data_IF_145744040443
#
_entry.id   IF_145744040443
#
_cell.length_a   1.000
_cell.length_b   1.000
_cell.length_c   1.000
_cell.angle_alpha   90.00
_cell.angle_beta   90.00
_cell.angle_gamma   90.00
#
_symmetry.space_group_name_H-M   'P 1'
#
loop_
_entity.id
_entity.type
_entity.pdbx_description
1 polymer ?
#
# COMPACT_ATOMS: atom_id res chain seq x y z
N UNK A 1 41.11 -24.30 -35.95
CA UNK A 1 40.62 -25.08 -34.76
C UNK A 1 40.32 -26.53 -35.06
N UNK A 2 41.35 -27.53 -34.95
CA UNK A 2 40.95 -29.08 -35.10
C UNK A 2 40.22 -29.82 -33.42
N UNK A 3 39.05 -30.09 -33.37
CA UNK A 3 38.95 -30.77 -32.39
C UNK A 3 39.01 -31.90 -32.38
N UNK A 4 40.08 -32.61 -31.67
CA UNK A 4 40.52 -34.01 -31.25
C UNK A 4 39.37 -34.77 -31.03
N UNK A 5 39.65 -35.56 -31.58
CA UNK A 5 38.47 -36.93 -31.08
C UNK A 5 38.10 -37.12 -29.85
N UNK A 6 38.77 -36.98 -29.08
CA UNK A 6 39.00 -37.21 -27.41
C UNK A 6 37.93 -36.04 -27.24
N UNK A 7 37.82 -34.49 -27.43
CA UNK A 7 37.57 -33.55 -26.96
C UNK A 7 36.04 -33.93 -27.82
N UNK A 8 35.85 -34.51 -28.82
CA UNK A 8 34.33 -34.40 -29.38
C UNK A 8 33.60 -35.81 -28.98
N UNK A 9 34.24 -36.86 -28.48
CA UNK A 9 33.48 -37.93 -27.08
C UNK A 9 33.43 -37.86 -26.05
N UNK A 10 34.05 -36.42 -25.31
CA UNK A 10 33.98 -35.84 -24.06
C UNK A 10 32.91 -34.91 -24.45
N UNK A 11 32.41 -34.27 -25.13
CA UNK A 11 30.91 -33.55 -24.99
C UNK A 11 29.77 -33.82 -25.79
N UNK A 12 30.28 -35.53 -26.34
CA UNK A 12 29.07 -36.07 -27.03
C UNK A 12 28.68 -36.38 -25.74
N UNK A 13 29.59 -37.38 -24.49
CA UNK A 13 28.92 -38.05 -23.45
C UNK A 13 28.28 -36.87 -22.27
N UNK A 14 28.83 -35.84 -22.22
CA UNK A 14 28.22 -34.57 -21.75
C UNK A 14 26.87 -34.39 -21.92
N UNK A 15 26.46 -33.90 -23.12
CA UNK A 15 25.29 -34.20 -23.50
C UNK A 15 24.30 -35.37 -23.30
N UNK A 16 24.84 -36.43 -23.42
CA UNK A 16 24.03 -37.39 -23.46
C UNK A 16 23.54 -37.64 -22.03
N UNK A 17 24.89 -37.49 -20.99
CA UNK A 17 24.52 -37.82 -19.93
C UNK A 17 23.57 -36.45 -18.75
N UNK A 18 23.46 -35.41 -19.52
CA UNK A 18 22.84 -34.35 -19.72
C UNK A 18 21.19 -34.64 -19.94
N UNK A 19 21.34 -35.17 -21.10
CA UNK A 19 20.22 -35.51 -21.90
C UNK A 19 18.85 -36.50 -21.47
N UNK A 20 20.01 -37.25 -20.84
CA UNK A 20 19.57 -38.60 -19.69
C UNK A 20 18.94 -37.86 -18.33
N UNK A 21 19.47 -37.20 -17.54
CA UNK A 21 19.04 -36.45 -16.61
C UNK A 21 17.90 -35.73 -16.59
N UNK A 22 18.16 -34.89 -17.68
CA UNK A 22 16.95 -33.82 -18.37
C UNK A 22 15.41 -35.20 -18.81
N UNK A 23 15.47 -36.17 -19.56
CA UNK A 23 14.54 -37.43 -19.94
C UNK A 23 13.89 -37.80 -18.60
N UNK A 24 14.61 -38.24 -17.96
CA UNK A 24 14.29 -39.23 -16.60
C UNK A 24 14.01 -38.48 -15.87
N UNK A 25 14.91 -37.16 -14.88
CA UNK A 25 14.44 -36.51 -13.89
C UNK A 25 12.98 -35.06 -14.24
N UNK A 26 13.75 -34.70 -15.08
CA UNK A 26 13.02 -33.61 -15.51
C UNK A 26 11.70 -33.26 -16.28
N UNK A 27 11.87 -33.93 -17.09
CA UNK A 27 10.77 -34.49 -18.06
C UNK A 27 9.25 -35.04 -17.41
N UNK A 28 9.46 -35.69 -16.64
CA UNK A 28 8.90 -36.57 -15.92
C UNK A 28 8.28 -36.04 -14.30
N UNK A 29 8.74 -34.66 -14.52
CA UNK A 29 8.61 -34.46 -12.95
C UNK A 29 6.98 -32.77 -13.30
N UNK A 30 5.66 -33.65 -13.01
CA UNK A 30 4.63 -32.80 -13.51
C UNK A 30 4.94 -31.45 -13.03
N UNK A 31 5.10 -30.89 -11.48
CA UNK A 31 5.30 -29.67 -11.51
C UNK A 31 6.18 -28.93 -12.12
N UNK A 32 7.34 -29.46 -12.74
CA UNK A 32 8.55 -28.49 -13.42
C UNK A 32 7.65 -28.52 -14.79
N UNK A 33 7.15 -29.64 -15.55
CA UNK A 33 6.34 -29.26 -16.45
C UNK A 33 5.14 -28.09 -16.40
N UNK A 34 4.28 -28.45 -15.70
CA UNK A 34 3.15 -27.87 -15.53
C UNK A 34 3.95 -25.58 -15.29
N UNK A 35 5.40 -25.60 -14.43
CA UNK A 35 5.84 -24.42 -14.56
C UNK A 35 6.27 -23.87 -15.43
N UNK A 36 6.88 -24.84 -16.64
CA UNK A 36 7.37 -24.47 -18.04
C UNK A 36 6.48 -24.10 -18.91
N UNK A 37 5.14 -25.25 -18.70
CA UNK A 37 4.14 -24.42 -19.43
C UNK A 37 3.83 -23.08 -19.49
N UNK A 38 3.31 -23.19 -17.98
CA UNK A 38 2.41 -21.27 -17.38
C UNK A 38 3.93 -20.29 -17.76
N UNK A 39 4.83 -20.58 -17.59
CA UNK A 39 6.28 -19.77 -18.43
C UNK A 39 5.96 -19.74 -19.37
N UNK A 40 5.88 -20.63 -20.46
CA UNK A 40 5.83 -20.59 -22.18
C UNK A 40 5.15 -19.40 -22.40
N UNK A 41 3.62 -19.90 -21.67
CA UNK A 41 2.11 -18.93 -22.01
C UNK A 41 2.21 -17.56 -21.72
N UNK A 42 2.71 -17.38 -20.66
CA UNK A 42 3.40 -15.78 -20.44
C UNK A 42 4.23 -15.01 -21.17
N UNK A 43 5.34 -15.74 -21.33
CA UNK A 43 6.29 -14.89 -22.65
C UNK A 43 5.47 -15.00 -24.21
N UNK A 44 4.31 -15.94 -24.54
CA UNK A 44 4.45 -15.84 -25.66
C UNK A 44 2.89 -14.93 -25.46
N UNK A 45 2.61 -14.68 -24.54
CA UNK A 45 1.56 -13.36 -24.62
C UNK A 45 2.01 -12.33 -24.28
N UNK A 46 1.35 -11.30 -25.46
CA UNK A 46 1.87 -9.97 -25.62
C UNK A 46 2.03 -9.16 -24.20
N UNK A 47 2.77 -8.54 -24.06
CA UNK A 47 3.31 -7.85 -22.82
C UNK A 47 2.40 -7.08 -22.32
N UNK A 48 2.05 -6.08 -23.07
CA UNK A 48 0.49 -5.21 -22.77
C UNK A 48 -0.30 -6.03 -21.93
N UNK A 49 -0.58 -7.42 -22.64
CA UNK A 49 -2.20 -8.39 -21.98
C UNK A 49 -1.16 -8.85 -20.83
N UNK A 50 -0.36 -9.24 -20.58
CA UNK A 50 0.26 -9.28 -19.25
C UNK A 50 0.31 -7.95 -18.11
N UNK A 51 0.86 -7.32 -18.43
CA UNK A 51 1.03 -5.71 -17.94
C UNK A 51 -0.48 -5.67 -17.22
N UNK A 52 -1.47 -5.86 -18.25
CA UNK A 52 -2.95 -5.27 -17.84
C UNK A 52 -3.42 -6.37 -16.79
N UNK A 53 -3.39 -7.97 -17.25
CA UNK A 53 -3.64 -8.59 -15.69
C UNK A 53 -2.56 -8.78 -14.92
N UNK A 54 -1.65 -8.28 -14.80
CA UNK A 54 -1.05 -7.62 -13.55
C UNK A 54 -1.72 -6.82 -12.71
N UNK A 55 -1.82 -5.93 -13.03
CA UNK A 55 -2.69 -4.51 -12.76
C UNK A 55 -3.99 -5.19 -12.07
N UNK A 56 -4.87 -5.53 -12.98
CA UNK A 56 -5.92 -6.18 -12.45
C UNK A 56 -5.99 -7.25 -11.28
N UNK A 57 -4.98 -8.18 -10.92
CA UNK A 57 -4.86 -8.57 -9.72
C UNK A 57 -4.67 -8.18 -8.44
N UNK A 58 -3.61 -6.93 -8.92
CA UNK A 58 -2.77 -5.83 -7.86
C UNK A 58 -4.41 -5.21 -7.61
N UNK A 59 -5.26 -4.85 -8.61
CA UNK A 59 -6.56 -4.46 -7.56
C UNK A 59 -7.11 -5.89 -7.01
N UNK A 60 -7.26 -6.69 -7.08
CA UNK A 60 -8.25 -7.62 -6.27
C UNK A 60 -7.10 -8.17 -4.55
N UNK A 61 -5.99 -7.99 -5.01
CA UNK A 61 -5.13 -7.67 -3.64
C UNK A 61 -5.81 -6.53 -2.92
N UNK A 62 -5.54 -5.70 -3.26
CA UNK A 62 -5.70 -4.48 -2.67
C UNK A 62 -7.13 -4.48 -2.00
N UNK A 63 -8.22 -5.06 -2.57
CA UNK A 63 -9.77 -5.25 -2.25
C UNK A 63 -9.43 -6.13 -0.99
N UNK A 64 -8.62 -7.36 -0.96
CA UNK A 64 -8.80 -7.93 0.25
C UNK A 64 -8.29 -7.62 1.35
N UNK A 65 -6.62 -6.48 1.29
CA UNK A 65 -6.21 -6.24 2.33
C UNK A 65 -7.07 -5.21 2.40
N UNK A 66 -8.02 -4.14 1.70
CA UNK A 66 -8.72 -3.15 2.69
C UNK A 66 -9.86 -3.86 3.82
N UNK A 67 -10.34 -5.40 2.42
CA UNK A 67 -11.20 -5.93 3.58
C UNK A 67 -10.82 -6.28 4.67
N UNK A 68 -9.64 -6.99 5.06
CA UNK A 68 -8.56 -7.04 6.09
C UNK A 68 -8.92 -5.90 7.17
N UNK A 69 -8.76 -4.86 6.50
CA UNK A 69 -8.70 -3.56 7.49
C UNK A 69 -10.29 -3.40 8.36
N UNK A 70 -11.17 -3.06 7.06
CA UNK A 70 -12.61 -3.09 7.77
C UNK A 70 -12.83 -3.82 8.30
N UNK A 71 -12.67 -5.45 8.17
CA UNK A 71 -12.80 -6.23 9.54
C UNK A 71 -12.40 -6.07 10.90
N UNK A 72 -10.92 -5.17 10.98
CA UNK A 72 -10.22 -5.08 12.23
C UNK A 72 -10.77 -3.92 12.96
N UNK A 73 -11.66 -2.78 11.85
CA UNK A 73 -12.38 -1.89 12.13
C UNK A 73 -13.53 -1.91 12.76
N UNK A 74 -14.16 -2.74 12.35
CA UNK A 74 -15.96 -2.87 12.28
C UNK A 74 -16.28 -3.76 13.14
N UNK A 75 -15.63 -4.68 13.54
CA UNK A 75 -15.91 -5.78 14.13
C UNK A 75 -15.13 -6.00 15.70
N UNK A 76 -16.11 -6.66 16.78
CA UNK A 76 -15.08 -6.76 17.66
C UNK A 76 -14.88 -8.27 17.99
N UNK A 77 -13.00 -8.45 16.91
CA UNK A 77 -12.83 -10.13 16.96
C UNK A 77 -12.14 -10.15 17.92
N UNK A 78 -11.85 -11.35 18.16
CA UNK A 78 -10.92 -12.55 19.10
C UNK A 78 -9.25 -12.25 18.89
N UNK A 79 -9.24 -12.44 19.79
CA UNK A 79 -7.39 -12.36 19.50
C UNK A 79 -6.74 -12.68 18.63
N UNK A 80 -7.54 -14.14 18.23
CA UNK A 80 -6.82 -14.72 17.39
C UNK A 80 -7.19 -14.48 15.95
N UNK A 81 -8.49 -14.02 15.49
CA UNK A 81 -8.69 -13.51 14.43
C UNK A 81 -8.20 -12.00 14.27
N UNK A 82 -8.19 -11.21 15.17
CA UNK A 82 -7.19 -10.00 15.00
C UNK A 82 -6.15 -10.11 14.56
N UNK A 83 -5.22 -11.20 15.00
CA UNK A 83 -3.94 -11.96 14.69
C UNK A 83 -3.79 -12.29 13.23
N UNK A 84 -5.03 -12.97 12.77
CA UNK A 84 -5.31 -13.37 11.11
C UNK A 84 -5.32 -12.33 10.46
N UNK A 85 -6.33 -11.40 10.71
CA UNK A 85 -6.76 -10.06 9.87
C UNK A 85 -5.61 -9.17 9.70
N UNK A 86 -4.57 -8.90 10.60
CA UNK A 86 -3.32 -8.80 10.53
C UNK A 86 -2.06 -9.33 9.93
N UNK A 87 -1.84 -10.59 9.97
CA UNK A 87 -1.13 -11.31 8.87
C UNK A 87 -1.98 -11.06 7.57
N UNK A 88 -2.78 -11.51 7.21
CA UNK A 88 -3.59 -10.86 6.18
C UNK A 88 -3.45 -9.74 5.33
N UNK A 89 -3.35 -8.68 6.00
CA UNK A 89 -3.01 -7.36 5.78
C UNK A 89 -1.16 -6.87 5.09
N UNK A 90 -0.19 -7.42 5.90
CA UNK A 90 0.77 -7.90 5.61
C UNK A 90 1.39 -8.86 4.22
N UNK A 91 0.54 -9.40 4.24
CA UNK A 91 1.25 -10.21 3.44
C UNK A 91 0.36 -9.83 1.82
N UNK A 92 -1.00 -9.12 1.92
CA UNK A 92 -1.19 -8.79 1.27
C UNK A 92 -0.46 -7.56 0.47
N UNK A 93 0.10 -7.06 1.67
CA UNK A 93 1.04 -5.26 0.83
C UNK A 93 2.35 -6.29 0.58
N UNK A 94 2.54 -7.55 0.90
CA UNK A 94 4.10 -8.21 0.04
C UNK A 94 4.14 -8.25 -1.00
N UNK A 95 2.34 -8.55 -1.38
CA UNK A 95 2.16 -8.99 -3.14
C UNK A 95 1.82 -7.23 -3.12
N UNK A 96 1.52 -6.58 -2.97
CA UNK A 96 1.32 -5.18 -3.47
C UNK A 96 2.71 -4.16 -3.90
N UNK A 97 3.46 -4.69 -3.16
CA UNK A 97 5.43 -4.60 -3.17
C UNK A 97 6.26 -5.41 -4.51
N UNK A 98 5.28 -6.24 -4.96
CA UNK A 98 6.00 -6.61 -6.48
C UNK A 98 6.07 -6.01 -7.68
N UNK A 99 6.99 -5.29 -8.50
CA UNK A 99 6.94 -4.98 -9.77
C UNK A 99 6.97 -5.97 -10.46
N UNK A 100 6.50 -5.48 -11.61
CA UNK A 100 6.13 -6.04 -12.81
C UNK A 100 7.23 -6.80 -13.66
N UNK A 101 6.98 -8.08 -13.38
CA UNK A 101 7.84 -9.28 -14.02
C UNK A 101 6.87 -10.59 -14.41
N UNK A 102 7.13 -11.43 -15.09
CA UNK A 102 6.44 -13.09 -15.70
C UNK A 102 6.70 -13.69 -14.39
N UNK A 103 7.60 -13.41 -13.42
CA UNK A 103 7.96 -14.32 -12.47
C UNK A 103 6.68 -14.23 -11.26
N UNK A 104 6.86 -12.55 -10.54
CA UNK A 104 5.86 -11.51 -9.83
C UNK A 104 4.22 -12.30 -10.52
N UNK A 105 4.14 -12.00 -12.02
CA UNK A 105 2.90 -11.81 -12.25
C UNK A 105 2.53 -13.61 -12.27
N UNK A 106 3.44 -14.52 -12.15
CA UNK A 106 3.02 -16.02 -12.49
C UNK A 106 2.08 -16.06 -10.85
N UNK A 107 3.18 -15.23 -9.99
CA UNK A 107 2.93 -15.44 -8.54
C UNK A 107 1.42 -15.00 -7.85
N UNK A 108 1.24 -13.86 -8.83
CA UNK A 108 -0.37 -12.86 -8.48
C UNK A 108 -1.18 -14.12 -9.36
N UNK A 109 -1.22 -14.57 -10.33
CA UNK A 109 -1.90 -15.51 -10.94
C UNK A 109 -2.59 -16.76 -10.06
N UNK A 110 -1.45 -17.28 -9.86
CA UNK A 110 -1.84 -18.02 -8.59
C UNK A 110 -2.63 -17.80 -7.54
N UNK A 111 -2.61 -16.49 -6.69
CA UNK A 111 -3.20 -15.93 -5.76
C UNK A 111 -4.59 -15.85 -6.54
N UNK A 112 -4.89 -15.33 -7.82
CA UNK A 112 -5.81 -14.65 -8.43
C UNK A 112 -6.59 -16.16 -8.16
N UNK A 113 -5.70 -17.36 -9.05
CA UNK A 113 -6.71 -18.70 -9.07
C UNK A 113 -7.44 -19.26 -7.92
N UNK A 114 -6.45 -18.56 -6.63
CA UNK A 114 -7.01 -19.68 -5.27
C UNK A 114 -8.66 -18.31 -4.71
N UNK A 115 -8.74 -17.11 -5.14
CA UNK A 115 -9.16 -16.19 -4.43
C UNK A 115 -10.45 -15.87 -5.55
N UNK A 116 -10.26 -16.42 -7.09
CA UNK A 116 -11.47 -15.44 -7.56
C UNK A 116 -12.64 -16.13 -7.22
N UNK A 117 -13.02 -16.85 -6.55
CA UNK A 117 -14.23 -17.04 -6.44
C UNK A 117 -15.01 -16.67 -5.52
N UNK A 118 -13.79 -16.08 -4.31
CA UNK A 118 -14.42 -15.74 -3.25
C UNK A 118 -14.73 -13.94 -3.96
N UNK A 119 -13.86 -13.92 -4.21
CA UNK A 119 -13.74 -12.10 -4.97
C UNK A 119 -15.03 -12.00 -5.77
N UNK A 120 -15.42 -12.68 -6.76
CA UNK A 120 -16.57 -12.76 -7.45
C UNK A 120 -17.51 -12.80 -6.54
N UNK A 121 -17.85 -13.71 -5.62
CA UNK A 121 -18.83 -13.77 -4.33
C UNK A 121 -19.09 -12.64 -3.47
N UNK A 122 -18.06 -11.72 -3.31
CA UNK A 122 -18.56 -10.65 -2.08
C UNK A 122 -18.92 -9.37 -3.26
N UNK A 123 -17.83 -9.32 -4.53
CA UNK A 123 -18.31 -8.07 -5.35
C UNK A 123 -20.26 -8.60 -5.46
N UNK A 124 -20.44 -9.76 -5.49
CA UNK A 124 -21.76 -9.58 -6.06
C UNK A 124 -23.16 -9.31 -4.60
N UNK A 125 -21.92 -8.99 -3.57
CA UNK A 125 -22.80 -9.13 -2.08
C UNK A 125 -23.32 -7.39 -2.12
N UNK A 126 -24.17 -7.02 -2.39
CA UNK A 126 -24.39 -5.35 -2.80
C UNK A 126 -24.68 -5.42 -0.79
N UNK A 127 -25.19 -5.53 0.21
CA UNK A 127 -25.29 -4.75 0.85
C UNK A 127 -23.69 -4.80 1.81
N UNK A 128 -22.87 -6.14 1.52
CA UNK A 128 -21.31 -6.03 2.08
C UNK A 128 -20.51 -4.86 1.35
N UNK A 129 -20.72 -4.61 -0.36
CA UNK A 129 -20.51 -4.00 -1.01
C UNK A 129 -20.36 -2.03 -0.43
N UNK A 130 -21.74 -2.55 -0.10
CA UNK A 130 -22.13 -0.54 0.60
C UNK A 130 -21.71 -0.66 2.03
N UNK A 131 -21.79 -1.40 2.39
CA UNK A 131 -20.95 -0.94 4.30
C UNK A 131 -19.07 -0.96 3.94
N UNK A 132 -18.61 -1.73 3.02
CA UNK A 132 -17.17 -1.78 2.99
C UNK A 132 -17.04 -0.17 1.95
N UNK A 133 -17.68 0.22 1.38
CA UNK A 133 -18.28 1.83 0.60
C UNK A 133 -18.15 3.01 1.82
N UNK A 134 -19.33 2.83 2.42
CA UNK A 134 -19.21 3.95 3.67
C UNK A 134 -18.08 3.76 4.19
N UNK A 135 -17.45 2.52 4.58
CA UNK A 135 -16.08 2.46 5.66
C UNK A 135 -15.23 3.49 5.00
N UNK A 136 -14.78 2.95 3.44
CA UNK A 136 -14.37 3.72 2.71
C UNK A 136 -14.51 5.49 3.39
N UNK A 137 -15.77 5.49 2.48
CA UNK A 137 -16.00 7.40 2.26
C UNK A 137 -15.42 7.96 3.75
N UNK A 138 -16.20 7.24 5.11
CA UNK A 138 -15.43 7.72 6.28
C UNK A 138 -14.37 7.85 6.80
N UNK A 139 -13.28 7.17 5.99
CA UNK A 139 -12.05 6.96 6.43
C UNK A 139 -11.37 7.73 5.46
N UNK A 140 -11.86 8.41 4.49
CA UNK A 140 -11.42 9.50 3.66
C UNK A 140 -11.96 11.11 4.22
N UNK A 141 -13.36 11.05 4.94
CA UNK A 141 -13.41 11.83 5.40
C UNK A 141 -13.12 12.18 6.56
N UNK A 142 -12.47 11.10 7.20
CA UNK A 142 -11.13 11.68 8.86
C UNK A 142 -10.07 11.51 8.05
N UNK A 143 -9.62 11.12 7.35
CA UNK A 143 -8.23 11.54 6.60
C UNK A 143 -8.34 13.24 6.42
N UNK A 144 -8.95 13.76 5.48
CA UNK A 144 -9.35 15.42 5.52
C UNK A 144 -9.25 16.01 6.61
N UNK A 145 -10.37 15.52 7.46
CA UNK A 145 -10.13 16.04 8.70
C UNK A 145 -8.98 16.46 9.56
N UNK A 146 -8.20 15.37 9.70
CA UNK A 146 -7.33 15.16 9.95
C UNK A 146 -6.02 16.38 10.01
N UNK A 147 -6.29 16.40 8.47
CA UNK A 147 -5.23 17.26 6.95
C UNK A 147 -5.97 18.60 7.83
N UNK A 148 -6.92 18.86 7.98
CA UNK A 148 -7.43 20.17 8.48
C UNK A 148 -6.78 20.49 9.97
N UNK A 149 -7.18 19.70 10.52
CA UNK A 149 -6.30 20.20 12.30
C UNK A 149 -5.00 20.12 11.73
N UNK A 150 -3.73 19.45 11.27
CA UNK A 150 -2.61 19.70 10.82
C UNK A 150 -2.43 21.31 10.63
N UNK A 151 -3.15 21.49 9.71
CA UNK A 151 -3.31 23.06 8.79
C UNK A 151 -3.49 23.85 10.00
N UNK A 152 -4.36 23.73 10.66
CA UNK A 152 -4.61 24.64 11.88
C UNK A 152 -3.71 24.75 12.49
N UNK A 153 -2.65 23.62 13.03
CA UNK A 153 -1.75 24.15 14.01
C UNK A 153 -0.85 25.18 13.56
N UNK A 154 -0.17 23.82 12.13
CA UNK A 154 1.01 24.81 11.24
C UNK A 154 0.50 26.35 10.81
N UNK A 155 -0.34 26.51 11.13
CA UNK A 155 -0.93 28.27 10.60
C UNK A 155 -0.93 28.91 12.10
N UNK A 156 -1.23 28.38 12.97
CA UNK A 156 -1.13 28.68 14.36
C UNK A 156 0.71 29.19 14.74
N UNK A 157 1.35 28.06 14.39
CA UNK A 157 2.91 28.44 14.34
C UNK A 157 3.21 29.06 13.63
N UNK A 158 2.94 29.62 12.46
CA UNK A 158 3.46 30.45 11.47
C UNK A 158 2.99 31.39 12.17
N UNK A 159 1.72 31.86 12.00
CA UNK A 159 1.34 33.50 12.65
C UNK A 159 1.75 33.82 13.75
N UNK A 160 2.17 32.76 14.52
CA UNK A 160 2.58 33.45 16.14
C UNK A 160 4.52 33.63 15.57
N UNK A 161 4.94 33.04 14.60
CA UNK A 161 6.13 33.55 14.62
C UNK A 161 6.47 34.98 14.22
N UNK A 162 4.85 35.16 12.89
CA UNK A 162 5.02 36.17 12.13
C UNK A 162 4.75 37.90 13.05
N UNK A 163 3.92 37.21 14.01
CA UNK A 163 3.23 38.33 14.72
C UNK A 163 3.20 38.45 16.37
N UNK A 164 3.77 37.20 17.04
CA UNK A 164 4.08 37.18 18.45
C UNK A 164 5.55 37.90 18.65
N UNK A 165 6.39 39.26 18.71
CA UNK A 165 7.41 39.10 19.00
C UNK A 165 8.04 39.24 20.64
N UNK A 166 7.28 38.45 21.76
CA UNK A 166 7.51 37.91 22.84
C UNK A 166 8.23 36.39 22.88
N UNK A 167 7.99 35.63 21.58
CA UNK A 167 8.56 34.62 21.68
C UNK A 167 10.54 34.75 21.95
N UNK A 168 10.86 33.51 22.74
CA UNK A 168 11.77 33.02 22.77
C UNK A 168 12.67 32.39 21.74
N UNK A 169 13.88 32.71 21.16
CA UNK A 169 14.27 31.98 20.37
C UNK A 169 14.49 30.48 20.01
N UNK A 170 14.39 30.03 21.55
CA UNK A 170 14.02 28.24 21.85
C UNK A 170 12.79 28.07 20.73
N UNK A 171 11.51 28.94 21.64
CA UNK A 171 10.27 28.32 21.08
C UNK A 171 10.25 28.83 19.32
N UNK A 172 10.65 29.82 19.11
CA UNK A 172 10.71 30.14 17.39
C UNK A 172 11.45 29.02 16.83
N UNK A 173 12.13 27.99 17.45
CA UNK A 173 13.10 26.85 16.64
C UNK A 173 11.88 26.00 17.08
N UNK A 174 11.71 25.79 18.23
CA UNK A 174 10.34 24.60 18.34
C UNK A 174 9.32 24.29 16.89
N UNK A 175 8.61 25.80 17.04
CA UNK A 175 7.81 26.14 16.13
C UNK A 175 8.07 25.88 14.34
N UNK A 176 9.57 26.06 14.61
CA UNK A 176 9.74 25.83 13.02
C UNK A 176 9.95 24.45 12.64
N UNK A 177 10.80 23.46 13.46
CA UNK A 177 10.95 22.27 13.12
C UNK A 177 9.09 21.09 13.28
N UNK A 178 8.22 21.82 14.28
CA UNK A 178 6.89 21.51 13.84
C UNK A 178 6.08 21.83 12.52
N UNK A 179 6.28 22.77 11.83
CA UNK A 179 6.10 23.24 10.55
C UNK A 179 6.16 22.66 9.54
N UNK A 180 7.28 22.24 9.47
CA UNK A 180 8.29 21.30 8.97
C UNK A 180 7.84 19.53 9.07
N UNK A 181 7.77 19.20 10.26
CA UNK A 181 6.61 17.88 10.93
C UNK A 181 5.21 18.37 9.81
N UNK A 182 4.41 19.18 10.26
CA UNK A 182 3.14 19.29 9.70
C UNK A 182 3.12 19.48 7.87
N UNK A 183 4.13 20.21 7.45
CA UNK A 183 4.51 20.60 5.87
C UNK A 183 4.59 18.56 5.48
N UNK A 184 5.02 17.83 6.11
CA UNK A 184 5.51 16.56 5.70
C UNK A 184 4.31 15.51 5.46
N UNK A 185 3.57 16.00 6.58
CA UNK A 185 2.35 15.03 7.31
C UNK A 185 1.05 15.72 5.65
N UNK A 186 1.16 16.49 5.52
CA UNK A 186 0.13 17.63 4.49
C UNK A 186 0.97 16.85 2.99
N UNK A 187 1.65 16.62 2.87
CA UNK A 187 2.27 16.25 1.16
C UNK A 187 1.72 14.54 1.12
N UNK A 188 1.47 13.89 2.48
CA UNK A 188 0.73 12.85 1.94
C UNK A 188 -0.53 12.54 1.45
N UNK A 189 -0.84 11.58 0.24
CA UNK A 189 -2.09 11.04 -0.65
C UNK A 189 -2.82 10.40 0.31
N UNK A 190 -3.95 10.16 0.26
CA UNK A 190 -5.06 9.31 0.61
C UNK A 190 -4.70 7.80 0.89
N UNK A 191 -3.95 6.89 1.43
CA UNK A 191 -4.14 5.64 1.78
C UNK A 191 -4.29 4.98 2.88
N UNK A 192 -4.85 3.60 3.43
CA UNK A 192 -5.00 3.14 4.74
C UNK A 192 -3.84 3.27 5.62
N UNK A 193 -2.99 2.95 4.88
CA UNK A 193 -1.14 3.63 5.30
C UNK A 193 -1.41 4.53 5.73
N UNK A 194 -1.44 5.34 5.44
CA UNK A 194 -1.01 6.83 5.95
C UNK A 194 -2.38 7.20 6.65
N UNK A 195 -3.54 6.89 6.88
CA UNK A 195 -4.15 7.16 7.48
C UNK A 195 -4.41 6.79 8.57
N UNK A 196 -3.18 5.65 9.07
CA UNK A 196 -3.23 4.98 10.51
C UNK A 196 -2.07 6.17 11.44
N UNK A 197 -0.93 6.46 10.08
CA UNK A 197 -0.34 6.96 10.34
C UNK A 197 -1.13 8.77 11.25
N UNK A 198 -2.01 9.03 10.52
CA UNK A 198 -2.03 10.62 10.45
C UNK A 198 -3.24 10.18 12.39
N UNK A 199 -3.95 9.07 12.18
CA UNK A 199 -4.77 8.43 13.06
C UNK A 199 -3.89 9.08 15.14
N UNK A 200 -2.70 8.55 14.31
CA UNK A 200 -1.83 8.82 16.01
C UNK A 200 -1.54 10.01 16.22
N UNK A 201 -1.53 11.12 14.84
CA UNK A 201 -1.72 12.40 15.21
C UNK A 201 -2.52 12.97 15.65
N UNK A 202 -3.96 12.65 15.30
CA UNK A 202 -5.14 12.78 16.23
C UNK A 202 -5.34 12.62 17.30
N UNK A 203 -4.93 11.61 17.82
CA UNK A 203 -5.09 10.79 19.27
C UNK A 203 -4.39 12.09 20.11
N UNK A 204 -3.00 12.65 19.42
CA UNK A 204 -2.37 13.36 20.52
C UNK A 204 -2.46 14.72 20.65
N UNK A 205 -3.38 15.06 19.43
CA UNK A 205 -3.91 16.61 19.30
C UNK A 205 -4.97 16.85 19.79
N UNK A 206 -6.15 15.87 19.43
CA UNK A 206 -7.35 16.27 19.37
C UNK A 206 -8.20 17.09 20.69
N UNK A 207 -7.44 17.42 21.45
CA UNK A 207 -7.92 18.04 22.51
C UNK A 207 -7.36 19.29 22.41
N UNK A 208 -6.50 20.26 22.24
CA UNK A 208 -6.26 20.94 21.53
C UNK A 208 -6.67 21.38 20.90
N UNK A 209 -7.13 20.69 19.47
CA UNK A 209 -7.75 21.06 18.46
C UNK A 209 -9.35 21.53 18.31
N UNK A 210 -10.35 20.64 19.46
CA UNK A 210 -11.39 21.28 19.78
C UNK A 210 -11.52 21.93 20.85
N UNK A 211 -10.24 22.51 21.49
CA UNK A 211 -10.30 23.93 21.88
C UNK A 211 -9.81 24.79 21.27
N UNK A 212 -8.78 24.94 20.19
CA UNK A 212 -8.45 25.70 19.17
C UNK A 212 -9.71 26.16 18.27
N UNK A 213 -10.28 25.59 18.30
CA UNK A 213 -11.86 25.70 17.06
C UNK A 213 -12.58 26.49 17.79
N UNK A 214 -12.73 26.15 19.59
CA UNK A 214 -13.82 27.01 20.31
C UNK A 214 -13.65 28.12 20.46
N UNK A 215 -12.02 28.57 20.71
CA UNK A 215 -11.64 29.98 20.44
C UNK A 215 -12.06 30.89 19.10
N UNK A 216 -12.78 31.34 19.15
CA UNK A 216 -13.53 32.59 18.08
C UNK A 216 -12.59 33.55 17.93
N UNK A 217 -11.98 33.89 18.61
CA UNK A 217 -10.65 35.10 18.57
C UNK A 217 -9.53 34.87 17.99
N UNK A 218 -8.76 33.14 18.23
CA UNK A 218 -7.58 32.30 17.47
C UNK A 218 -8.14 32.53 16.10
N UNK A 219 -9.61 32.23 15.48
CA UNK A 219 -10.44 31.59 14.40
C UNK A 219 -10.49 33.20 13.60
N UNK A 220 -10.73 33.82 13.81
CA UNK A 220 -10.68 35.18 13.67
C UNK A 220 -9.57 35.66 12.95
N UNK A 221 -8.00 35.42 13.70
CA UNK A 221 -7.24 36.56 13.75
C UNK A 221 -6.69 35.14 12.77
N UNK A 222 -6.41 34.03 12.47
CA UNK A 222 -6.00 33.18 12.02
C UNK A 222 -6.81 33.34 10.32
N UNK A 223 -8.09 33.85 10.37
CA UNK A 223 -8.56 33.99 8.99
C UNK A 223 -8.19 35.41 8.38
N UNK A 224 -8.01 36.01 9.12
CA UNK A 224 -7.06 37.58 8.54
C UNK A 224 -6.33 37.44 8.29
N UNK A 225 -5.12 36.64 9.45
CA UNK A 225 -3.34 36.46 8.52
C UNK A 225 -3.33 35.77 7.07
N UNK A 226 -4.65 34.47 7.19
CA UNK A 226 -4.62 33.96 5.58
C UNK A 226 -4.55 34.47 4.63
N UNK A 227 -5.78 35.99 4.57
CA UNK A 227 -5.92 36.80 3.79
C UNK A 227 -4.61 37.38 3.45
N UNK A 228 -3.95 37.84 4.21
CA UNK A 228 -2.99 39.17 4.13
C UNK A 228 -1.73 37.99 3.52
N UNK A 229 -1.68 36.92 3.50
CA UNK A 229 -0.72 36.08 2.84
C UNK A 229 -1.42 35.56 1.07
N UNK A 230 -2.17 35.65 0.79
CA UNK A 230 -2.85 35.48 -0.51
C UNK A 230 -2.84 36.41 -1.49
N UNK A 231 -2.63 37.69 -0.90
CA UNK A 231 -2.26 39.07 -1.54
C UNK A 231 -1.07 39.47 -1.79
#
# INVERSE_FOLDING_TARGET
MEFSLGNLIRLKGFKEANERDYQENWLNDSDFQERLQRWRQLRNTPEETNYREFEEIKKMVLYFRDLSLFYLDWYDLSKRKTKQHRENVDYHNELLQLDYSLANLSILKGYKERNNEVYQSELNDEEFQNNLWEWKDLNEREFEKIKEMILLFRDFQEFSIQNDYSLSQEKIQDYSERIVRHNKLLQLDYSLKNLSILKGYKETNEKIYQESLNDEELQNDLREWRITKRR
#
